data_IF_817286319259
#
_entry.id   IF_817286319259
#
_cell.length_a   1.000
_cell.length_b   1.000
_cell.length_c   1.000
_cell.angle_alpha   90.00
_cell.angle_beta   90.00
_cell.angle_gamma   90.00
#
_symmetry.space_group_name_H-M   'P 1'
#
loop_
_entity.id
_entity.type
_entity.pdbx_description
1 polymer ?
#
# COMPACT_ATOMS: atom_id res chain seq x y z
N UNK A 1 5.52 0.69 49.98
CA UNK A 1 4.97 0.30 48.36
C UNK A 1 6.19 0.52 47.33
N UNK A 2 6.67 -0.37 46.77
CA UNK A 2 7.27 -1.26 45.65
C UNK A 2 6.77 -0.59 44.21
N UNK A 3 7.55 0.31 43.31
CA UNK A 3 6.89 0.73 41.85
C UNK A 3 7.23 -0.35 41.47
N UNK A 4 6.41 -1.20 41.00
CA UNK A 4 6.63 -2.47 40.23
C UNK A 4 6.96 -1.61 38.80
N UNK A 5 8.28 -1.74 38.84
CA UNK A 5 8.89 -1.62 36.82
C UNK A 5 8.10 -1.94 36.08
N UNK A 6 7.91 -0.96 35.26
CA UNK A 6 7.34 -1.23 33.92
C UNK A 6 8.32 -2.69 32.91
N UNK A 7 7.99 -3.67 32.79
CA UNK A 7 8.09 -4.72 31.98
C UNK A 7 8.63 -4.63 30.92
N UNK A 8 10.21 -3.95 31.00
CA UNK A 8 10.49 -3.94 28.99
C UNK A 8 9.79 -4.87 28.40
N UNK A 9 9.23 -4.17 28.02
CA UNK A 9 8.55 -5.17 26.36
C UNK A 9 9.97 -5.76 25.36
N UNK A 10 9.61 -7.13 25.82
CA UNK A 10 10.82 -7.50 24.55
C UNK A 10 10.17 -7.05 22.79
N UNK A 11 10.82 -6.90 22.35
CA UNK A 11 10.60 -5.85 20.92
C UNK A 11 9.87 -7.25 20.31
N UNK A 12 9.18 -6.70 19.58
CA UNK A 12 8.57 -7.56 18.40
C UNK A 12 9.74 -7.67 17.03
N UNK A 13 9.84 -8.69 16.12
CA UNK A 13 10.83 -8.90 15.17
C UNK A 13 9.59 -9.13 14.13
N UNK A 14 10.00 -8.02 12.76
CA UNK A 14 9.17 -7.15 12.38
C UNK A 14 9.98 -7.43 11.16
N UNK A 15 9.42 -8.44 10.04
CA UNK A 15 10.50 -8.91 8.76
C UNK A 15 9.57 -8.14 7.56
N UNK A 16 10.18 -7.95 7.02
CA UNK A 16 10.09 -7.19 5.09
C UNK A 16 10.66 -7.46 3.96
N UNK A 17 10.41 -7.48 3.02
CA UNK A 17 11.50 -7.54 2.08
C UNK A 17 11.72 -6.30 1.82
N UNK A 18 11.30 -5.26 2.32
CA UNK A 18 12.06 -3.94 1.42
C UNK A 18 12.29 -2.88 3.29
N UNK A 19 12.65 -1.75 3.19
CA UNK A 19 13.60 -0.86 4.08
C UNK A 19 12.14 -0.15 4.37
N UNK A 20 12.21 0.66 4.68
CA UNK A 20 10.99 2.08 5.36
C UNK A 20 10.59 2.61 4.13
N UNK A 21 11.02 3.13 2.98
CA UNK A 21 11.18 3.57 1.45
C UNK A 21 10.52 2.89 0.95
N UNK A 22 10.28 1.93 0.82
CA UNK A 22 9.76 0.57 -0.02
C UNK A 22 8.02 0.85 0.71
N UNK A 23 7.41 1.01 -0.06
CA UNK A 23 5.71 1.51 0.40
C UNK A 23 5.37 0.53 1.32
N UNK A 24 5.15 -0.90 0.66
CA UNK A 24 4.23 -1.87 1.63
C UNK A 24 4.99 -1.72 2.84
N UNK A 25 6.11 -2.30 3.17
CA UNK A 25 6.68 -2.09 4.39
C UNK A 25 6.55 -0.70 5.23
N UNK A 26 6.93 0.17 4.60
CA UNK A 26 6.16 1.20 5.58
C UNK A 26 4.95 1.45 6.34
N UNK A 27 4.07 1.31 5.20
CA UNK A 27 2.44 1.13 5.44
C UNK A 27 1.80 0.02 6.26
N UNK A 28 1.96 -1.36 6.10
CA UNK A 28 1.87 -2.58 6.74
C UNK A 28 3.22 -2.75 7.96
N UNK A 29 4.14 -2.43 8.42
CA UNK A 29 4.58 -2.43 9.60
C UNK A 29 5.13 -0.79 9.93
N UNK A 30 5.86 -0.15 9.83
CA UNK A 30 7.34 0.87 9.83
C UNK A 30 5.54 1.94 10.48
N UNK A 31 4.62 2.06 9.90
CA UNK A 31 3.55 3.47 9.74
C UNK A 31 3.09 2.81 11.45
N UNK A 32 2.61 1.58 11.21
CA UNK A 32 2.08 0.48 12.63
C UNK A 32 2.71 0.91 13.72
N UNK A 33 3.86 0.69 13.63
CA UNK A 33 5.09 0.96 14.90
C UNK A 33 5.29 2.21 15.59
N UNK A 34 5.43 3.22 14.72
CA UNK A 34 5.22 4.39 14.70
C UNK A 34 4.05 4.82 15.51
N UNK A 35 2.99 4.45 14.73
CA UNK A 35 2.11 4.84 15.54
C UNK A 35 1.42 4.18 16.89
N UNK A 36 1.82 2.57 17.05
CA UNK A 36 1.39 2.32 18.29
C UNK A 36 2.77 2.47 19.60
N UNK A 37 3.66 2.83 19.04
CA UNK A 37 4.71 3.37 20.33
C UNK A 37 5.92 1.87 20.52
N UNK A 38 4.91 0.87 20.22
CA UNK A 38 5.74 -0.66 20.11
C UNK A 38 7.43 -0.59 19.92
N UNK A 39 7.71 -1.58 21.12
CA UNK A 39 9.31 -1.59 20.71
C UNK A 39 9.16 -2.94 19.71
N UNK A 40 10.26 -2.11 18.62
CA UNK A 40 10.31 -3.48 17.20
C UNK A 40 11.89 -3.05 17.08
N UNK A 41 12.15 -4.58 16.60
CA UNK A 41 13.25 -5.14 15.44
C UNK A 41 13.38 -5.46 14.18
N UNK A 42 13.62 -4.57 13.29
CA UNK A 42 13.60 -4.36 12.01
C UNK A 42 14.36 -5.45 11.12
N UNK A 43 14.43 -6.52 10.26
CA UNK A 43 14.60 -6.71 9.69
C UNK A 43 14.21 -6.91 8.14
N UNK A 44 14.77 -6.17 7.29
CA UNK A 44 14.61 -5.79 5.58
C UNK A 44 15.64 -6.38 4.88
N UNK A 45 15.29 -7.04 4.14
CA UNK A 45 15.53 -8.18 3.66
C UNK A 45 17.65 -6.93 2.52
N UNK A 46 17.87 -5.77 2.09
CA UNK A 46 18.57 -4.96 1.91
C UNK A 46 18.51 -3.40 2.06
N UNK A 47 17.60 -3.45 3.02
CA UNK A 47 17.16 -2.14 3.46
C UNK A 47 17.14 -1.07 2.07
N UNK A 48 16.34 -1.41 0.87
CA UNK A 48 16.25 -0.47 -0.17
C UNK A 48 14.50 -0.78 -0.18
N UNK A 49 14.45 0.17 -1.18
CA UNK A 49 12.96 0.28 -1.27
C UNK A 49 12.08 -0.86 -2.49
N UNK A 50 13.46 -1.19 -2.86
CA UNK A 50 12.74 -1.86 -4.09
C UNK A 50 14.16 -3.60 -4.10
N UNK A 51 13.51 -4.68 -4.47
CA UNK A 51 14.68 -5.89 -4.98
C UNK A 51 14.91 -6.00 -6.26
N UNK A 52 14.37 -5.18 -7.03
CA UNK A 52 14.98 -5.35 -8.60
C UNK A 52 16.55 -5.91 -8.97
N UNK A 53 16.12 -7.08 -10.00
CA UNK A 53 17.39 -7.95 -10.47
C UNK A 53 18.93 -6.86 -10.48
N UNK A 54 18.87 -6.09 -11.05
CA UNK A 54 20.01 -4.79 -11.09
C UNK A 54 20.68 -4.71 -9.95
N UNK A 55 19.70 -4.20 -8.74
CA UNK A 55 20.11 -4.04 -7.34
C UNK A 55 21.08 -4.97 -6.84
N UNK A 56 20.66 -6.21 -7.17
CA UNK A 56 21.16 -7.41 -6.09
C UNK A 56 21.83 -8.15 -6.66
N UNK A 57 21.98 -8.08 -8.04
CA UNK A 57 23.32 -8.54 -8.82
C UNK A 57 24.42 -7.60 -8.54
N UNK A 58 24.09 -6.47 -8.26
CA UNK A 58 25.35 -5.09 -8.04
C UNK A 58 25.59 -5.51 -6.42
N UNK A 59 24.98 -5.94 -5.45
CA UNK A 59 25.18 -6.19 -4.34
C UNK A 59 25.50 -7.90 -3.49
N UNK A 60 26.22 -8.45 -4.48
CA UNK A 60 26.41 -9.86 -4.17
C UNK A 60 26.34 -10.19 -2.76
N UNK A 61 27.80 -9.40 -1.98
CA UNK A 61 28.30 -9.56 -0.53
C UNK A 61 27.06 -9.43 0.23
N UNK A 62 25.96 -7.95 -0.21
CA UNK A 62 24.64 -8.04 0.65
C UNK A 62 23.60 -9.27 0.85
N UNK A 63 23.58 -9.63 -0.40
CA UNK A 63 22.63 -10.68 -0.73
C UNK A 63 22.87 -11.81 0.25
N UNK A 64 24.19 -12.32 -0.18
CA UNK A 64 24.80 -13.39 1.29
C UNK A 64 24.29 -13.52 2.61
N UNK A 65 25.06 -12.36 2.66
CA UNK A 65 24.74 -11.17 4.03
C UNK A 65 23.49 -11.71 4.51
N UNK A 66 22.62 -11.28 3.94
CA UNK A 66 20.79 -10.91 4.67
C UNK A 66 20.65 -12.62 4.47
N UNK A 67 20.43 -13.45 3.38
CA UNK A 67 20.48 -14.53 3.55
C UNK A 67 20.91 -15.67 4.87
N UNK A 68 22.14 -15.25 5.22
CA UNK A 68 23.23 -15.86 6.28
C UNK A 68 21.81 -14.69 7.72
N UNK A 69 21.83 -14.17 8.19
CA UNK A 69 20.71 -13.18 8.66
C UNK A 69 19.55 -13.74 8.80
N UNK A 70 18.84 -13.86 8.11
CA UNK A 70 17.62 -14.51 8.04
C UNK A 70 17.67 -16.25 8.31
N UNK A 71 18.28 -16.54 7.80
CA UNK A 71 18.62 -18.04 8.77
C UNK A 71 19.14 -18.12 10.18
N UNK A 72 20.11 -17.23 10.30
CA UNK A 72 19.90 -17.53 11.95
C UNK A 72 18.97 -16.77 12.85
N UNK A 73 18.14 -15.86 12.22
CA UNK A 73 17.12 -15.37 12.84
C UNK A 73 16.17 -16.56 12.53
N UNK A 74 15.90 -17.29 11.64
CA UNK A 74 15.52 -18.42 11.98
C UNK A 74 15.04 -19.66 13.20
N UNK A 75 16.58 -19.23 13.39
CA UNK A 75 16.94 -20.26 14.71
C UNK A 75 17.52 -20.08 15.62
N UNK A 76 16.72 -18.09 16.16
CA UNK A 76 16.65 -17.12 16.99
C UNK A 76 16.03 -16.21 17.29
N UNK A 77 14.50 -16.87 16.63
CA UNK A 77 13.64 -15.94 16.94
C UNK A 77 12.95 -16.38 18.49
N UNK A 78 12.95 -17.11 19.17
CA UNK A 78 13.05 -17.94 20.52
C UNK A 78 11.55 -17.59 20.63
N UNK A 79 10.82 -17.31 21.88
CA UNK A 79 9.45 -16.86 22.58
C UNK A 79 9.06 -15.85 21.98
N UNK A 80 9.89 -14.74 21.24
CA UNK A 80 9.12 -13.71 20.64
C UNK A 80 7.76 -13.43 19.75
N UNK A 81 7.26 -12.47 19.69
CA UNK A 81 6.41 -12.23 18.68
C UNK A 81 7.09 -11.95 17.73
N UNK A 82 6.30 -12.34 16.42
CA UNK A 82 6.79 -11.95 15.11
C UNK A 82 6.11 -11.54 14.16
N UNK A 83 6.44 -10.23 13.53
CA UNK A 83 5.23 -10.01 12.37
C UNK A 83 5.96 -10.00 11.01
N UNK A 84 5.88 -11.06 9.82
CA UNK A 84 6.13 -11.39 8.79
C UNK A 84 5.42 -10.39 7.62
N UNK A 85 6.02 -9.17 7.12
CA UNK A 85 5.15 -8.81 6.06
C UNK A 85 5.84 -9.42 4.68
N UNK A 86 5.17 -10.11 3.66
CA UNK A 86 4.83 -10.51 2.68
C UNK A 86 5.83 -11.71 1.92
N UNK A 87 6.80 -11.25 2.32
CA UNK A 87 8.62 -12.45 2.39
C UNK A 87 9.64 -12.00 2.55
N UNK A 88 10.51 -12.58 3.38
CA UNK A 88 11.55 -12.33 3.87
C UNK A 88 12.33 -12.40 2.95
N UNK A 89 12.80 -12.75 2.08
CA UNK A 89 13.81 -13.17 0.97
C UNK A 89 12.97 -13.16 -0.53
N UNK A 90 13.31 -12.61 -1.17
CA UNK A 90 13.11 -12.64 -2.96
C UNK A 90 13.66 -13.91 -3.77
N UNK A 91 14.36 -14.74 -2.80
CA UNK A 91 15.79 -15.88 -3.22
C UNK A 91 14.41 -17.55 -2.33
N UNK A 92 13.59 -17.06 -1.87
CA UNK A 92 12.23 -17.89 -1.18
C UNK A 92 11.59 -18.62 -2.10
N UNK A 93 11.60 -20.08 -1.51
CA UNK A 93 9.91 -20.47 -1.80
C UNK A 93 9.32 -20.52 -0.56
N UNK A 94 9.49 -19.96 0.28
CA UNK A 94 8.26 -20.12 1.55
C UNK A 94 9.20 -21.06 2.57
N UNK A 95 10.74 -21.33 2.46
CA UNK A 95 11.01 -22.23 3.80
C UNK A 95 11.38 -21.53 4.80
N UNK A 96 12.38 -20.33 4.32
CA UNK A 96 12.61 -19.35 5.35
C UNK A 96 11.40 -18.67 6.55
N UNK A 97 10.32 -18.40 5.21
CA UNK A 97 9.61 -17.85 6.13
C UNK A 97 8.99 -18.37 7.27
N UNK A 98 8.72 -19.86 6.97
CA UNK A 98 8.02 -20.87 7.51
C UNK A 98 8.41 -20.96 8.78
N UNK A 99 9.98 -21.41 8.80
CA UNK A 99 10.97 -21.49 9.72
C UNK A 99 11.02 -20.32 10.14
N UNK A 100 10.79 -19.16 10.16
CA UNK A 100 10.81 -17.84 10.98
C UNK A 100 9.56 -18.09 11.90
N UNK A 101 8.28 -18.00 11.12
CA UNK A 101 6.65 -18.19 11.78
C UNK A 101 7.00 -19.41 12.50
N UNK A 102 7.40 -20.54 12.59
CA UNK A 102 7.18 -21.93 12.96
C UNK A 102 7.77 -21.36 14.70
N UNK A 103 9.28 -21.00 14.46
CA UNK A 103 9.63 -20.78 15.67
C UNK A 103 9.82 -19.53 16.60
N UNK A 104 8.70 -18.88 16.47
CA UNK A 104 8.30 -17.78 17.11
C UNK A 104 7.74 -18.30 18.36
N UNK A 105 7.77 -17.71 19.51
CA UNK A 105 6.52 -17.90 20.91
C UNK A 105 5.18 -17.68 19.75
N UNK A 106 4.64 -16.21 19.10
CA UNK A 106 3.25 -16.24 18.79
C UNK A 106 3.92 -15.42 17.14
N UNK A 107 3.16 -15.76 15.95
CA UNK A 107 3.69 -15.65 14.64
C UNK A 107 2.68 -14.56 13.72
N UNK A 108 2.78 -14.25 13.28
CA UNK A 108 1.93 -13.27 12.39
C UNK A 108 2.01 -12.95 10.83
N UNK A 109 1.51 -13.35 10.05
CA UNK A 109 2.31 -13.13 8.39
C UNK A 109 1.09 -12.17 8.33
N UNK A 110 1.16 -11.35 7.33
CA UNK A 110 0.93 -10.31 6.80
C UNK A 110 1.25 -9.63 5.23
N UNK A 111 0.14 -9.35 4.39
CA UNK A 111 -0.12 -9.00 3.04
C UNK A 111 -0.92 -8.23 2.24
N UNK A 112 -0.77 -7.51 1.79
CA UNK A 112 -1.40 -6.10 1.37
C UNK A 112 -1.82 -6.78 -0.40
N UNK A 113 -1.06 -7.56 -1.14
CA UNK A 113 -1.13 -7.76 -2.28
C UNK A 113 -1.37 -9.34 -2.76
N UNK A 114 -2.08 -9.32 -4.06
CA UNK A 114 -2.35 -10.70 -4.46
C UNK A 114 -0.73 -11.61 -5.12
N UNK A 115 -0.01 -11.88 -4.35
CA UNK A 115 1.21 -12.84 -4.31
C UNK A 115 0.75 -14.31 -4.63
N UNK A 116 -0.20 -14.69 -4.85
CA UNK A 116 -1.13 -16.10 -5.15
C UNK A 116 -1.05 -15.74 -6.84
N UNK A 117 -1.31 -14.88 -7.25
CA UNK A 117 -1.02 -14.13 -8.81
C UNK A 117 0.12 -13.99 -9.39
N UNK A 118 0.91 -15.09 -9.68
CA UNK A 118 1.96 -15.31 -10.03
C UNK A 118 2.47 -14.60 -11.34
N UNK A 119 3.12 -13.67 -10.81
CA UNK A 119 3.95 -13.10 -12.28
C UNK A 119 4.63 -13.91 -13.30
N UNK A 120 4.16 -13.53 -14.63
CA UNK A 120 5.07 -14.39 -15.66
C UNK A 120 6.59 -14.45 -16.03
N UNK A 121 7.28 -13.72 -14.80
CA UNK A 121 8.79 -13.83 -15.19
C UNK A 121 9.46 -15.12 -14.93
N UNK A 122 10.22 -15.45 -15.38
CA UNK A 122 11.32 -16.68 -15.62
C UNK A 122 11.40 -16.71 -14.36
N UNK A 123 12.05 -15.66 -13.25
CA UNK A 123 12.30 -15.98 -12.15
C UNK A 123 10.97 -16.57 -11.25
N UNK A 124 9.90 -16.39 -11.46
CA UNK A 124 8.91 -16.74 -10.37
C UNK A 124 8.86 -18.38 -10.38
N UNK A 125 9.28 -18.76 -11.76
CA UNK A 125 9.51 -20.36 -11.73
C UNK A 125 10.41 -21.25 -10.64
N UNK A 126 11.28 -20.36 -10.74
CA UNK A 126 12.36 -20.78 -9.64
C UNK A 126 12.26 -20.55 -8.00
N UNK A 127 11.83 -19.04 -7.93
CA UNK A 127 11.05 -18.73 -6.36
C UNK A 127 10.02 -17.99 -6.73
N UNK A 128 8.84 -19.29 -6.29
CA UNK A 128 7.64 -18.72 -7.06
C UNK A 128 7.06 -18.12 -5.15
N UNK A 129 6.66 -16.73 -5.39
CA UNK A 129 5.62 -15.95 -4.18
C UNK A 129 4.55 -16.64 -4.02
N UNK A 130 3.69 -17.81 -4.78
CA UNK A 130 2.67 -18.48 -4.55
C UNK A 130 2.71 -19.25 -3.38
N UNK A 131 3.96 -19.86 -3.87
CA UNK A 131 4.38 -21.32 -2.53
C UNK A 131 4.89 -20.20 -1.99
N UNK A 132 5.57 -19.21 -1.84
CA UNK A 132 6.21 -18.08 -0.53
C UNK A 132 4.82 -18.11 0.44
N UNK A 133 3.51 -17.95 -0.39
CA UNK A 133 2.35 -16.85 0.43
C UNK A 133 1.76 -18.51 1.10
N UNK A 134 1.49 -19.36 0.16
CA UNK A 134 0.70 -20.83 1.08
C UNK A 134 1.37 -21.38 2.04
N UNK A 135 2.81 -21.49 2.11
CA UNK A 135 3.51 -21.89 3.16
C UNK A 135 3.71 -20.78 4.35
N UNK A 136 3.78 -19.42 4.42
CA UNK A 136 4.06 -18.54 5.17
C UNK A 136 2.49 -18.24 5.86
N UNK A 137 1.01 -18.61 5.03
CA UNK A 137 0.06 -18.55 5.87
C UNK A 137 -0.55 -20.31 6.87
N UNK A 138 0.11 -21.07 6.40
CA UNK A 138 0.05 -22.22 7.15
C UNK A 138 1.15 -22.67 7.88
N UNK A 139 1.84 -21.59 8.41
CA UNK A 139 2.89 -21.47 9.10
C UNK A 139 2.63 -20.66 10.66
N UNK A 140 1.75 -19.47 10.12
CA UNK A 140 1.50 -18.28 11.23
C UNK A 140 0.22 -18.81 12.28
N UNK A 141 0.38 -18.36 12.98
CA UNK A 141 -1.00 -18.32 14.08
C UNK A 141 -1.88 -17.46 13.74
N UNK A 142 -1.74 -16.41 13.32
CA UNK A 142 -2.84 -15.01 12.59
C UNK A 142 -2.02 -14.72 11.81
N UNK A 143 -3.17 -14.59 9.86
CA UNK A 143 -2.92 -13.80 8.87
C UNK A 143 -3.44 -12.98 9.21
N UNK A 144 -2.96 -11.77 8.56
CA UNK A 144 -3.54 -10.58 8.24
C UNK A 144 -3.46 -10.47 6.82
N UNK A 145 -4.50 -9.86 6.44
CA UNK A 145 -4.89 -9.77 4.87
C UNK A 145 -5.08 -8.26 4.97
N UNK A 146 -4.55 -7.58 3.76
CA UNK A 146 -5.21 -5.84 3.38
C UNK A 146 -6.49 -5.62 2.90
N UNK A 147 -7.28 -7.14 2.76
CA UNK A 147 -9.03 -6.54 2.19
C UNK A 147 -9.71 -8.17 2.33
N UNK A 148 -10.85 -7.72 2.35
CA UNK A 148 -11.96 -9.34 1.91
C UNK A 148 -11.14 -9.80 0.96
N UNK A 149 -10.76 -9.76 -0.23
CA UNK A 149 -10.60 -10.49 -1.23
C UNK A 149 -9.22 -11.46 -1.11
N UNK A 150 -8.19 -10.26 -0.40
CA UNK A 150 -7.06 -11.17 0.03
C UNK A 150 -7.44 -12.25 1.42
N UNK A 151 -8.10 -12.03 2.00
CA UNK A 151 -8.40 -13.30 3.16
C UNK A 151 -9.32 -14.10 2.74
N UNK A 152 -10.45 -13.77 1.87
CA UNK A 152 -11.28 -14.92 0.78
C UNK A 152 -10.14 -15.92 0.19
N UNK A 153 -9.11 -15.23 -0.51
CA UNK A 153 -7.84 -16.46 -1.04
C UNK A 153 -7.21 -17.08 -0.10
N UNK A 154 -6.79 -16.39 1.04
CA UNK A 154 -6.04 -17.22 2.21
C UNK A 154 -7.13 -18.27 3.09
N UNK A 155 -7.97 -17.66 2.97
CA UNK A 155 -9.13 -18.81 4.40
C UNK A 155 -9.26 -20.30 3.87
N UNK A 156 -8.19 -20.80 2.85
CA UNK A 156 -8.08 -22.03 1.94
C UNK A 156 -6.85 -22.76 2.71
N UNK A 157 -5.94 -22.16 3.19
CA UNK A 157 -4.83 -22.28 3.99
C UNK A 157 -4.19 -21.64 5.35
N UNK A 158 -4.84 -21.29 5.58
CA UNK A 158 -5.21 -20.95 7.30
C UNK A 158 -6.38 -20.57 7.46
N UNK A 159 -6.94 -20.86 8.91
CA UNK A 159 -8.01 -21.10 9.81
C UNK A 159 -8.14 -19.58 10.58
N UNK A 160 -7.04 -19.12 10.87
CA UNK A 160 -6.95 -17.83 11.47
C UNK A 160 -6.54 -16.09 10.66
N UNK A 161 -7.69 -16.13 9.82
CA UNK A 161 -7.38 -15.16 9.08
C UNK A 161 -8.32 -13.84 9.49
N UNK A 162 -7.68 -12.39 9.78
CA UNK A 162 -8.17 -11.35 9.75
C UNK A 162 -8.03 -10.90 8.53
N UNK A 163 -9.43 -9.53 8.99
CA UNK A 163 -8.87 -8.37 7.71
C UNK A 163 -8.46 -7.33 8.64
N UNK A 164 -6.87 -6.84 7.98
CA UNK A 164 -6.66 -4.97 8.68
C UNK A 164 -6.37 -4.86 7.70
N UNK A 165 -7.17 -3.60 6.50
CA UNK A 165 -6.47 -3.04 5.42
C UNK A 165 -5.50 -1.85 5.35
N UNK A 166 -4.88 -1.29 4.51
CA UNK A 166 -4.04 -0.45 4.67
C UNK A 166 -4.97 0.44 4.92
N UNK A 167 -4.11 0.93 6.20
CA UNK A 167 -4.23 2.27 6.31
C UNK A 167 -3.28 3.54 6.44
N UNK A 168 -4.13 4.30 7.24
CA UNK A 168 -3.33 5.98 6.80
C UNK A 168 -3.49 6.94 8.15
N UNK A 169 -2.35 7.34 8.62
CA UNK A 169 -2.35 8.86 9.33
C UNK A 169 -2.58 9.78 8.72
N UNK A 170 -3.92 10.45 8.97
CA UNK A 170 -4.45 11.32 8.19
C UNK A 170 -3.69 12.72 8.49
N UNK A 171 -3.32 12.79 9.52
CA UNK A 171 -2.28 14.18 10.06
C UNK A 171 -1.29 14.19 9.38
N UNK A 172 -0.45 13.27 8.99
CA UNK A 172 0.47 13.23 8.09
C UNK A 172 0.18 14.24 6.36
N UNK A 173 -1.09 14.35 6.14
CA UNK A 173 -1.67 14.94 4.76
C UNK A 173 -1.82 16.52 5.34
N UNK A 174 -1.06 17.36 4.12
CA UNK A 174 -1.86 18.32 4.14
C UNK A 174 -3.07 18.45 3.75
N UNK A 175 -4.31 19.07 3.80
CA UNK A 175 -5.54 19.18 3.30
C UNK A 175 -5.83 20.59 2.54
N UNK A 176 -6.31 20.03 1.80
CA UNK A 176 -6.57 20.91 0.43
C UNK A 176 -7.89 22.45 0.93
N UNK A 177 -7.22 23.30 1.04
CA UNK A 177 -7.99 24.58 0.92
C UNK A 177 -8.97 25.51 -0.01
N UNK A 178 -8.32 25.19 -0.88
CA UNK A 178 -8.55 26.11 -2.07
C UNK A 178 -8.81 24.96 -3.07
N UNK A 179 -10.63 25.03 -3.93
CA UNK A 179 -11.18 23.76 -4.88
C UNK A 179 -11.77 24.70 -5.90
N UNK A 180 -11.07 26.15 -6.48
CA UNK A 180 -11.02 26.41 -7.29
C UNK A 180 -10.13 26.37 -8.41
N UNK A 181 -11.22 25.84 -9.34
CA UNK A 181 -10.03 25.44 -11.19
C UNK A 181 -9.80 26.50 -12.15
N UNK A 182 -8.52 26.60 -12.01
CA UNK A 182 -7.87 27.74 -13.10
C UNK A 182 -8.45 27.27 -14.27
N UNK A 183 -7.43 27.70 -15.27
CA UNK A 183 -7.90 27.80 -16.34
C UNK A 183 -7.72 26.47 -16.93
N UNK A 184 -6.31 25.77 -16.45
CA UNK A 184 -6.42 24.25 -16.13
C UNK A 184 -6.14 23.28 -15.62
N UNK A 185 -7.68 22.70 -15.43
CA UNK A 185 -7.65 21.50 -14.63
C UNK A 185 -6.78 20.55 -14.71
N UNK A 186 -6.04 20.36 -13.30
CA UNK A 186 -5.09 18.97 -12.91
C UNK A 186 -5.37 17.68 -12.08
N UNK A 187 -5.53 16.79 -12.70
CA UNK A 187 -5.67 15.22 -12.63
C UNK A 187 -4.62 15.12 -11.56
N UNK A 188 -4.33 14.00 -10.42
CA UNK A 188 -3.31 14.33 -9.83
C UNK A 188 -3.34 12.41 -9.65
N UNK A 189 -2.12 11.71 -9.66
CA UNK A 189 -1.39 10.70 -9.56
C UNK A 189 -0.28 10.14 -8.73
N UNK A 190 -0.53 9.19 -7.76
CA UNK A 190 0.33 9.10 -6.75
C UNK A 190 1.11 7.82 -7.04
N UNK A 191 2.40 7.26 -7.20
CA UNK A 191 2.14 6.08 -7.07
C UNK A 191 3.69 5.16 -7.00
N UNK A 192 3.96 3.95 -7.26
CA UNK A 192 4.97 3.12 -7.57
C UNK A 192 5.08 3.35 -9.32
N UNK A 193 6.81 3.21 -9.56
CA UNK A 193 7.08 3.05 -10.92
C UNK A 193 6.50 2.12 -11.69
N UNK A 194 6.33 0.96 -10.90
CA UNK A 194 5.42 -0.75 -11.45
C UNK A 194 4.18 0.27 -11.97
N UNK A 195 3.47 1.08 -11.56
CA UNK A 195 2.19 1.23 -11.66
C UNK A 195 1.65 1.94 -12.15
N UNK A 196 3.03 3.17 -12.60
CA UNK A 196 2.48 4.22 -13.78
C UNK A 196 2.32 3.74 -15.17
N UNK A 197 2.43 2.69 -15.81
CA UNK A 197 2.05 2.25 -16.74
C UNK A 197 0.07 2.20 -16.99
N UNK A 198 -0.42 1.67 -15.61
CA UNK A 198 -1.56 2.32 -15.47
C UNK A 198 -2.55 3.21 -15.95
N UNK A 199 -1.66 4.10 -15.85
CA UNK A 199 -2.29 6.07 -16.52
C UNK A 199 -2.28 5.42 -18.59
N UNK A 200 -2.16 4.15 -18.69
CA UNK A 200 -2.08 4.34 -20.41
C UNK A 200 -3.52 4.05 -20.25
N UNK A 201 -4.00 3.16 -19.77
CA UNK A 201 -5.63 2.32 -19.68
C UNK A 201 -6.40 3.65 -19.77
N UNK A 202 -6.13 4.67 -19.43
CA UNK A 202 -7.05 5.76 -19.33
C UNK A 202 -6.58 7.26 -20.53
N UNK A 203 -5.76 6.93 -21.00
CA UNK A 203 -4.40 7.75 -21.60
C UNK A 203 -6.00 8.28 -23.37
N UNK A 204 -6.96 7.78 -23.61
CA UNK A 204 -7.81 8.30 -24.57
C UNK A 204 -8.85 8.99 -23.52
N UNK A 205 -9.07 9.03 -22.52
CA UNK A 205 -9.72 9.98 -21.56
C UNK A 205 -9.27 11.00 -21.39
N UNK A 206 -7.59 11.29 -20.58
CA UNK A 206 -7.47 11.96 -20.60
C UNK A 206 -6.61 12.88 -21.35
N UNK A 207 -6.80 12.72 -22.98
CA UNK A 207 -6.24 13.53 -23.72
C UNK A 207 -7.66 14.25 -24.37
N UNK A 208 -8.49 13.47 -24.36
CA UNK A 208 -10.39 14.03 -24.54
C UNK A 208 -10.35 15.02 -23.98
N UNK A 209 -9.70 14.95 -22.43
CA UNK A 209 -10.11 16.50 -21.53
C UNK A 209 -8.79 17.38 -21.84
N UNK A 210 -7.73 16.94 -22.18
CA UNK A 210 -7.04 17.65 -22.29
C UNK A 210 -7.62 18.86 -23.76
N UNK A 211 -7.68 18.26 -24.54
CA UNK A 211 -8.57 18.75 -25.61
C UNK A 211 -9.45 19.81 -25.33
N UNK A 212 -10.07 19.07 -24.64
CA UNK A 212 -11.69 20.16 -23.94
C UNK A 212 -11.49 21.13 -23.14
N UNK A 213 -10.35 20.77 -21.91
CA UNK A 213 -10.37 21.56 -21.02
C UNK A 213 -9.05 22.29 -20.39
N UNK A 214 -7.95 21.70 -21.54
CA UNK A 214 -6.51 21.81 -21.20
C UNK A 214 -5.94 21.21 -19.98
N UNK A 215 -6.97 20.33 -19.53
CA UNK A 215 -6.53 19.26 -18.06
C UNK A 215 -4.79 18.96 -18.64
N UNK A 216 -4.18 19.47 -17.07
CA UNK A 216 -2.86 18.61 -17.20
C UNK A 216 -3.13 17.23 -16.30
N UNK A 217 -2.42 16.51 -16.39
CA UNK A 217 -2.08 15.41 -15.22
C UNK A 217 -0.35 15.41 -14.39
N UNK A 218 -0.46 15.46 -13.27
CA UNK A 218 0.53 15.53 -12.28
C UNK A 218 0.82 13.76 -12.23
N UNK A 219 2.11 13.92 -11.92
CA UNK A 219 2.66 12.27 -11.93
C UNK A 219 3.47 12.53 -10.96
N UNK A 220 3.26 11.75 -9.22
CA UNK A 220 4.16 12.07 -8.25
C UNK A 220 4.44 10.40 -8.27
N UNK A 221 5.78 10.52 -8.33
CA UNK A 221 6.50 9.42 -8.40
C UNK A 221 8.09 9.07 -8.50
N UNK A 222 8.15 8.12 -8.25
CA UNK A 222 9.89 7.90 -8.65
C UNK A 222 10.60 7.21 -9.48
N UNK A 223 9.36 7.27 -10.33
CA UNK A 223 9.78 6.48 -11.86
C UNK A 223 9.55 7.42 -12.82
N UNK A 224 10.11 6.97 -13.77
CA UNK A 224 10.42 7.93 -15.03
C UNK A 224 9.97 7.07 -16.62
N UNK A 225 8.86 6.28 -16.36
CA UNK A 225 8.22 5.31 -17.46
C UNK A 225 8.11 6.28 -18.70
N UNK A 226 8.03 5.90 -19.94
CA UNK A 226 7.64 6.80 -21.27
C UNK A 226 5.82 6.30 -20.88
N UNK A 227 5.07 7.50 -20.76
CA UNK A 227 3.55 7.19 -20.86
C UNK A 227 2.96 7.24 -21.91
N UNK A 228 3.92 7.89 -23.30
CA UNK A 228 3.23 7.59 -25.01
C UNK A 228 2.74 9.06 -24.92
N UNK A 229 1.56 9.06 -25.68
CA UNK A 229 0.78 10.28 -25.94
C UNK A 229 0.42 11.26 -24.71
N UNK A 230 0.49 10.55 -23.52
CA UNK A 230 0.39 11.84 -22.85
C UNK A 230 1.37 12.29 -22.43
N UNK A 231 2.50 12.35 -22.88
CA UNK A 231 3.88 12.87 -22.28
C UNK A 231 3.83 14.75 -22.55
N UNK A 232 2.99 15.13 -23.85
CA UNK A 232 2.47 16.53 -23.72
C UNK A 232 1.77 17.34 -22.65
N UNK A 233 0.71 16.25 -21.72
CA UNK A 233 -0.10 17.06 -20.98
C UNK A 233 0.69 16.35 -19.33
N UNK A 234 1.55 15.52 -19.31
CA UNK A 234 1.87 14.83 -17.41
C UNK A 234 3.31 16.29 -17.45
N UNK A 235 2.84 16.93 -16.20
CA UNK A 235 4.08 17.48 -15.35
C UNK A 235 4.65 15.92 -14.07
N UNK A 236 5.66 16.23 -14.27
CA UNK A 236 6.31 14.61 -13.04
C UNK A 236 6.88 15.30 -12.19
N UNK A 237 6.84 14.95 -11.24
CA UNK A 237 7.09 15.35 -9.57
C UNK A 237 7.89 14.36 -8.87
N UNK A 238 8.91 14.11 -8.28
CA UNK A 238 9.90 13.18 -8.11
C UNK A 238 8.74 13.23 -6.64
N UNK A 239 8.71 11.84 -6.71
CA UNK A 239 8.21 10.88 -4.73
C UNK A 239 8.88 11.65 -3.79
N UNK A 240 8.70 12.34 -2.84
CA UNK A 240 9.55 11.68 -1.38
C UNK A 240 8.42 12.25 -0.34
N UNK A 241 9.21 11.00 1.12
CA UNK A 241 8.32 11.46 1.85
C UNK A 241 8.17 12.61 2.72
N UNK A 242 8.58 13.81 2.28
CA UNK A 242 8.82 15.02 2.46
C UNK A 242 7.95 16.31 2.13
N UNK A 243 7.71 15.63 0.27
CA UNK A 243 7.01 16.63 -0.22
C UNK A 243 5.54 16.36 -1.16
N UNK A 244 5.34 14.83 -1.06
CA UNK A 244 4.09 14.50 -1.41
C UNK A 244 3.21 15.11 -1.32
N UNK A 245 2.61 15.61 0.16
CA UNK A 245 1.47 15.75 0.90
C UNK A 245 1.33 17.43 0.17
N UNK A 246 2.65 17.91 0.07
CA UNK A 246 2.23 19.14 -0.31
C UNK A 246 1.67 19.40 -2.05
N UNK A 247 2.14 18.44 -2.70
CA UNK A 247 2.42 18.02 -4.13
C UNK A 247 0.40 17.71 -4.71
N UNK A 248 0.22 16.65 -3.61
CA UNK A 248 -1.38 15.86 -3.75
C UNK A 248 -2.57 17.49 -3.61
N UNK A 249 -2.01 18.49 -2.98
CA UNK A 249 -3.26 19.38 -2.23
C UNK A 249 -3.37 20.28 -3.84
N UNK A 250 -2.06 20.32 -4.42
CA UNK A 250 -1.91 20.96 -5.77
C UNK A 250 -3.06 20.53 -6.72
N UNK A 251 -3.68 19.35 -6.75
CA UNK A 251 -4.16 18.85 -7.86
C UNK A 251 -5.71 19.46 -8.08
N UNK A 252 -6.80 18.89 -8.53
CA UNK A 252 -7.86 19.09 -8.26
C UNK A 252 -8.82 18.03 -8.17
N UNK A 253 -8.52 16.88 -8.27
CA UNK A 253 -9.24 15.50 -7.99
C UNK A 253 -7.62 14.66 -8.28
N UNK A 254 -8.01 13.43 -7.60
CA UNK A 254 -7.17 12.18 -7.64
C UNK A 254 -7.60 11.05 -8.75
N UNK A 255 -6.46 10.20 -9.49
CA UNK A 255 -7.34 9.35 -10.50
C UNK A 255 -6.14 8.07 -10.07
N UNK A 256 -6.99 6.90 -9.84
CA UNK A 256 -6.65 5.77 -9.75
C UNK A 256 -7.04 4.60 -10.57
N UNK A 257 -6.63 4.62 -11.99
CA UNK A 257 -7.49 3.78 -12.79
C UNK A 257 -6.29 2.51 -12.62
N UNK A 258 -6.99 1.15 -12.65
CA UNK A 258 -6.31 -0.56 -12.63
C UNK A 258 -7.28 -1.49 -14.00
N UNK A 259 -6.25 -1.61 -14.39
CA UNK A 259 -6.70 -2.57 -15.49
C UNK A 259 -7.49 -3.86 -14.18
N UNK A 260 -8.26 -4.72 -14.91
CA UNK A 260 -9.04 -6.13 -14.32
C UNK A 260 -8.36 -7.11 -14.53
N UNK A 261 -7.69 -7.34 -13.53
CA UNK A 261 -6.62 -8.65 -13.58
C UNK A 261 -6.49 -9.37 -12.17
N UNK A 262 -6.42 -10.70 -12.32
CA UNK A 262 -5.83 -11.33 -10.89
C UNK A 262 -5.01 -10.99 -10.03
N UNK A 263 -4.13 -9.73 -10.18
CA UNK A 263 -2.92 -8.94 -9.64
C UNK A 263 -3.82 -7.83 -9.19
N UNK A 264 -4.25 -7.34 -9.73
CA UNK A 264 -4.65 -5.91 -9.86
C UNK A 264 -6.27 -6.06 -8.38
N UNK A 265 -6.98 -6.93 -8.90
CA UNK A 265 -8.25 -7.47 -7.79
C UNK A 265 -7.45 -7.71 -6.23
N UNK A 266 -6.21 -7.83 -6.13
CA UNK A 266 -5.32 -8.14 -4.75
C UNK A 266 -5.22 -6.43 -4.51
N UNK A 267 -5.38 -5.27 -4.93
CA UNK A 267 -4.71 -4.21 -4.26
C UNK A 267 -5.20 -3.71 -3.26
N UNK A 268 -5.01 -3.03 -2.37
CA UNK A 268 -5.34 -2.33 -0.85
C UNK A 268 -5.62 -0.97 -1.31
N UNK A 269 -5.74 -0.56 -2.21
CA UNK A 269 -6.42 0.79 -2.32
C UNK A 269 -5.83 1.99 -2.01
N UNK A 270 -4.41 1.75 -1.31
CA UNK A 270 -3.87 3.21 -1.01
C UNK A 270 -3.92 4.36 -1.71
N UNK A 271 -3.65 4.40 -2.93
CA UNK A 271 -3.71 5.65 -3.42
C UNK A 271 -5.16 6.36 -3.01
N UNK A 272 -6.31 6.06 -3.22
CA UNK A 272 -7.30 6.00 -2.51
C UNK A 272 -7.62 6.84 -1.84
N UNK A 273 -6.86 6.20 -0.60
CA UNK A 273 -6.94 6.76 1.07
C UNK A 273 -5.95 7.54 1.00
N UNK A 274 -4.64 8.37 0.41
CA UNK A 274 -3.82 9.32 0.44
C UNK A 274 -4.75 10.39 -0.36
N UNK A 275 -5.73 10.47 -1.31
CA UNK A 275 -6.23 11.52 -2.09
C UNK A 275 -7.34 12.11 -1.12
N UNK A 276 -8.43 10.72 -0.45
CA UNK A 276 -9.45 11.17 0.51
C UNK A 276 -8.85 11.61 1.77
N UNK A 277 -7.18 11.16 2.25
CA UNK A 277 -6.53 12.01 3.26
C UNK A 277 -6.76 13.56 3.27
N UNK A 278 -5.96 13.84 2.02
CA UNK A 278 -5.52 15.56 1.40
C UNK A 278 -6.73 16.12 1.21
N UNK A 279 -7.96 15.31 1.11
CA UNK A 279 -9.50 16.47 1.20
C UNK A 279 -10.13 16.12 -0.39
N UNK A 280 -9.44 15.39 -1.26
CA UNK A 280 -9.30 15.78 -2.95
C UNK A 280 -10.36 14.82 -3.14
N UNK A 281 -10.95 15.28 -4.05
CA UNK A 281 -11.95 14.21 -4.74
C UNK A 281 -11.31 13.24 -5.78
N UNK A 282 -12.24 12.12 -5.55
CA UNK A 282 -11.25 11.38 -6.56
C UNK A 282 -12.03 9.91 -7.42
N UNK A 283 -11.56 9.91 -8.32
CA UNK A 283 -12.26 8.55 -9.80
C UNK A 283 -11.08 7.69 -9.37
N UNK A 284 -11.54 6.57 -9.49
CA UNK A 284 -11.44 5.01 -9.30
C UNK A 284 -11.64 3.95 -9.99
N UNK A 285 -11.03 3.13 -11.16
CA UNK A 285 -11.71 1.77 -11.35
C UNK A 285 -12.41 1.16 -10.41
N UNK A 286 -13.03 0.65 -10.37
CA UNK A 286 -14.31 -0.36 -9.33
C UNK A 286 -13.45 -1.70 -9.37
N UNK A 287 -12.31 -2.04 -9.17
CA UNK A 287 -11.00 -3.28 -9.12
C UNK A 287 -11.04 -3.77 -8.28
N UNK A 288 -11.48 -5.17 -7.72
CA UNK A 288 -11.12 -5.48 -6.05
C UNK A 288 -11.42 -4.70 -5.35
N UNK A 289 -10.59 -4.72 -4.13
CA UNK A 289 -10.75 -3.65 -3.14
C UNK A 289 -11.16 -2.45 -3.70
N UNK A 290 -10.99 -1.77 -3.93
CA UNK A 290 -11.16 -0.58 -5.11
C UNK A 290 -12.95 -0.09 -5.14
N UNK A 291 -13.61 -0.88 -5.29
CA UNK A 291 -14.96 -1.18 -5.34
C UNK A 291 -15.55 -0.86 -3.98
N UNK A 292 -15.25 -1.03 -2.76
CA UNK A 292 -15.58 -1.32 -1.31
C UNK A 292 -14.90 -0.02 -1.11
N UNK A 293 -13.76 0.32 -1.23
CA UNK A 293 -12.86 2.08 -0.45
C UNK A 293 -13.98 3.04 -1.42
N UNK A 294 -14.18 2.77 -2.75
CA UNK A 294 -14.79 3.70 -3.63
C UNK A 294 -15.73 4.38 -2.88
N UNK A 295 -17.23 2.84 -2.54
CA UNK A 295 -17.94 3.00 -1.93
C UNK A 295 -18.40 3.48 -0.46
N UNK A 296 -17.24 3.46 0.39
CA UNK A 296 -17.37 3.81 1.29
C UNK A 296 -16.95 5.50 1.79
N UNK A 297 -15.85 5.64 0.82
CA UNK A 297 -15.20 7.64 0.49
C UNK A 297 -16.03 8.40 -0.39
N UNK A 298 -17.37 7.69 -1.33
CA UNK A 298 -18.05 8.22 -1.87
C UNK A 298 -17.44 9.05 -3.52
N UNK A 299 -16.42 7.65 -3.36
CA UNK A 299 -15.46 8.75 -4.63
C UNK A 299 -16.54 7.88 -5.50
N UNK A 300 -16.07 8.22 -6.91
CA UNK A 300 -16.63 8.20 -8.27
C UNK A 300 -15.81 7.10 -8.66
N UNK A 301 -16.96 5.76 -9.08
CA UNK A 301 -15.87 5.02 -10.11
C UNK A 301 -15.77 4.80 -11.66
N UNK A 302 -15.00 4.50 -12.10
CA UNK A 302 -15.29 4.93 -13.75
C UNK A 302 -14.82 3.53 -14.46
N UNK A 303 -14.68 2.96 -15.67
CA UNK A 303 -14.56 1.82 -15.69
C UNK A 303 -13.80 1.46 -17.47
N UNK A 304 -14.95 2.16 -18.34
CA UNK A 304 -14.75 2.82 -19.79
C UNK A 304 -14.33 3.80 -19.99
N UNK A 305 -13.51 4.34 -21.15
CA UNK A 305 -12.92 5.52 -21.24
C UNK A 305 -13.95 6.88 -21.30
N UNK A 306 -15.10 6.02 -21.73
CA UNK A 306 -16.25 7.60 -21.62
C UNK A 306 -16.92 7.36 -20.44
N UNK A 307 -16.91 6.65 -19.82
CA UNK A 307 -17.09 6.81 -18.01
C UNK A 307 -16.01 7.54 -17.61
N UNK A 308 -14.84 7.57 -17.96
CA UNK A 308 -13.66 8.36 -17.48
C UNK A 308 -13.94 10.10 -17.99
N UNK A 309 -14.19 9.83 -18.87
CA UNK A 309 -14.27 11.74 -19.65
C UNK A 309 -15.60 11.88 -18.91
N UNK A 310 -16.60 11.52 -18.44
CA UNK A 310 -17.83 11.76 -18.20
C UNK A 310 -17.50 12.60 -16.65
N UNK A 311 -16.74 11.01 -16.11
CA UNK A 311 -17.08 11.46 -14.23
C UNK A 311 -15.97 12.83 -14.25
N UNK A 312 -14.51 12.40 -14.87
CA UNK A 312 -13.49 13.68 -14.63
C UNK A 312 -13.83 15.30 -15.32
N UNK A 313 -15.00 14.90 -16.21
CA UNK A 313 -15.63 16.33 -16.70
C UNK A 313 -16.68 17.00 -15.63
N UNK A 314 -17.46 15.76 -15.09
CA UNK A 314 -18.85 16.43 -14.33
C UNK A 314 -17.68 17.08 -12.81
N UNK A 315 -16.74 16.60 -12.25
CA UNK A 315 -15.46 17.11 -11.63
C UNK A 315 -15.00 18.26 -11.92
N UNK A 316 -14.89 18.65 -12.62
CA UNK A 316 -14.23 19.69 -13.10
C UNK A 316 -15.60 20.95 -13.63
N UNK A 317 -16.40 20.45 -14.06
CA UNK A 317 -17.51 21.65 -14.46
C UNK A 317 -18.45 21.98 -12.87
N UNK A 318 -17.90 21.23 -12.03
CA UNK A 318 -18.80 21.26 -10.58
C UNK A 318 -18.40 22.04 -9.99
N UNK A 319 -18.90 22.77 -8.81
CA UNK A 319 -18.75 24.30 -8.77
C UNK A 319 -17.63 24.06 -7.40
N UNK A 320 -17.15 25.31 -6.87
CA UNK A 320 -15.89 25.02 -5.69
C UNK A 320 -16.67 24.48 -4.56
N UNK A 321 -17.64 24.87 -3.95
CA UNK A 321 -18.25 24.49 -2.99
C UNK A 321 -18.31 23.02 -2.57
N UNK A 322 -19.06 22.57 -3.91
CA UNK A 322 -19.45 21.12 -4.07
C UNK A 322 -18.27 20.73 -3.57
N UNK A 323 -17.14 20.93 -4.80
CA UNK A 323 -15.43 19.96 -4.70
C UNK A 323 -15.28 19.64 -3.26
N UNK A 324 -15.06 21.03 -2.42
CA UNK A 324 -15.32 21.27 -1.60
C UNK A 324 -15.86 20.36 -0.46
N UNK A 325 -16.84 20.03 -0.44
CA UNK A 325 -18.12 18.97 0.28
C UNK A 325 -17.74 17.97 -0.04
N UNK A 326 -17.22 17.49 -0.95
CA UNK A 326 -16.89 16.18 -1.74
C UNK A 326 -16.06 15.74 -0.48
N UNK A 327 -14.92 16.68 -0.95
CA UNK A 327 -13.68 16.58 -0.27
C UNK A 327 -13.34 16.34 0.71
N UNK A 328 -14.28 16.84 1.63
CA UNK A 328 -14.57 17.49 3.13
C UNK A 328 -14.91 15.68 3.34
N UNK A 329 -16.18 15.01 2.96
CA UNK A 329 -16.64 13.95 3.02
C UNK A 329 -15.90 13.16 3.02
N UNK A 330 -15.18 13.05 2.24
CA UNK A 330 -13.84 11.43 1.72
C UNK A 330 -12.78 11.81 2.56
N UNK A 331 -12.39 13.04 3.00
CA UNK A 331 -11.24 12.86 4.40
C UNK A 331 -12.00 12.62 5.66
N UNK A 332 -12.96 12.73 6.08
CA UNK A 332 -13.73 12.33 7.05
C UNK A 332 -14.01 10.70 7.03
N UNK A 333 -14.26 10.08 5.92
CA UNK A 333 -14.33 8.62 5.44
C UNK A 333 -13.37 8.37 5.98
N UNK A 334 -12.04 8.71 5.12
CA UNK A 334 -10.95 7.74 5.48
C UNK A 334 -10.33 8.01 7.14
N UNK A 335 -10.93 9.02 7.69
CA UNK A 335 -10.52 9.23 9.25
C UNK A 335 -11.10 7.96 9.90
N UNK A 336 -12.19 7.74 9.52
CA UNK A 336 -13.14 6.94 10.32
C UNK A 336 -12.86 5.33 10.47
N UNK A 337 -12.66 5.07 8.76
CA UNK A 337 -12.61 4.06 8.58
C UNK A 337 -11.39 3.30 8.14
N UNK A 338 -10.38 3.90 7.79
CA UNK A 338 -9.33 3.64 7.16
C UNK A 338 -8.00 4.80 8.22
N UNK A 339 -7.89 4.96 9.54
CA UNK A 339 -7.08 5.39 10.03
C UNK A 339 -6.19 4.41 10.57
N UNK A 340 -5.03 4.58 11.25
CA UNK A 340 -4.65 3.26 11.99
C UNK A 340 -5.56 3.51 13.13
N UNK A 341 -5.70 4.01 13.70
CA UNK A 341 -6.60 4.19 14.89
C UNK A 341 -7.64 3.77 15.21
N UNK A 342 -8.63 3.43 14.15
CA UNK A 342 -9.54 2.66 14.09
C UNK A 342 -8.92 1.28 13.81
N UNK A 343 -8.01 0.88 13.28
CA UNK A 343 -7.66 -0.53 13.81
C UNK A 343 -6.86 -1.02 14.31
N UNK A 344 -6.16 -0.09 15.52
CA UNK A 344 -5.44 -0.46 16.56
C UNK A 344 -5.59 -1.93 17.36
N UNK A 345 -6.94 -1.95 17.66
CA UNK A 345 -6.93 -2.80 18.50
C UNK A 345 -7.37 -4.01 18.20
N UNK A 346 -7.44 -3.93 16.25
CA UNK A 346 -7.47 -5.31 15.80
C UNK A 346 -6.34 -5.96 15.37
N UNK A 347 -5.24 -4.81 14.84
CA UNK A 347 -3.96 -5.03 14.92
C UNK A 347 -3.07 -5.46 16.02
N UNK A 348 -3.73 -4.93 17.17
CA UNK A 348 -2.71 -5.36 18.83
C UNK A 348 -2.97 -6.72 18.80
N UNK A 349 -4.48 -7.09 18.67
CA UNK A 349 -5.17 -8.19 19.13
C UNK A 349 -4.13 -9.53 18.38
N UNK A 350 -3.89 -9.47 16.85
CA UNK A 350 -3.25 -10.14 16.05
C UNK A 350 -1.95 -9.95 16.82
N UNK A 351 -1.23 -9.22 17.29
CA UNK A 351 0.31 -9.28 17.49
C UNK A 351 0.10 -10.06 19.37
N UNK A 352 -1.36 -10.81 19.88
CA UNK A 352 -1.39 -11.06 21.07
C UNK A 352 -1.31 -9.97 21.74
N UNK A 353 -0.90 -8.36 21.71
CA UNK A 353 -1.27 -7.54 22.74
C UNK A 353 -2.45 -6.78 23.27
N UNK A 354 -2.61 -7.00 24.60
CA UNK A 354 -4.15 -6.69 24.72
C UNK A 354 -3.96 -4.93 25.33
N UNK A 355 -4.12 -4.01 24.74
CA UNK A 355 -4.67 -2.72 24.94
C UNK A 355 -4.73 -2.50 26.59
N UNK A 356 -3.74 -1.87 27.40
CA UNK A 356 -3.96 -1.36 28.79
C UNK A 356 -4.75 -0.23 28.52
N UNK A 357 -6.28 -0.69 28.38
CA UNK A 357 -7.13 0.69 29.05
C UNK A 357 -6.88 1.00 30.49
#
# INVERSE_FOLDING_TARGET
>A
MNPRTAREQTPIVAVSPYGVDGASSRVRLHDWFDHTGLPAEFHSYLGTSNNQVGTVVRRLPAVLAAEASLRRLSHHVGDRTVILSREASPFSSGGIESSILQHAGHSVYDFDDALYADGTAAMSRIWSKRETWIRSLGAADVVIAGSDILADAADEFSDSVIVVPSCIEPDDYLVKQDFGIGSAPRAVWIGSPATEAFLQDIAPALLALHERYALRLTVISAGQADLGPLGGLVDRVPWTRAAFAAELVKGDFGVMPLPDTPYTRGKCSYKLLQYAAAGLPLVGSPVGANAGVLARLGGIAATTPDEWVATMSSLIELGAPARAAMGGAMRSGVVEEFSYARWSSRWLGALDITEKV
#
